data_IF_023254001660
#
_entry.id   IF_023254001660
#
_cell.length_a   1.000
_cell.length_b   1.000
_cell.length_c   1.000
_cell.angle_alpha   90.00
_cell.angle_beta   90.00
_cell.angle_gamma   90.00
#
_symmetry.space_group_name_H-M   'P 1'
#
loop_
_entity.id
_entity.type
_entity.pdbx_description
1 polymer ?
#
# COMPACT_ATOMS: atom_id res chain seq x y z
N UNK A 1 -2.26 -8.78 -30.05
CA UNK A 1 -2.10 -7.92 -28.27
C UNK A 1 -3.45 -8.09 -27.85
N UNK A 2 -3.86 -8.85 -27.75
CA UNK A 2 -5.30 -8.71 -26.70
C UNK A 2 -5.91 -7.84 -25.65
N UNK A 3 -7.03 -6.64 -25.80
CA UNK A 3 -7.28 -5.84 -24.92
C UNK A 3 -7.34 -6.53 -23.56
N UNK A 4 -7.63 -7.09 -23.25
CA UNK A 4 -8.06 -8.18 -22.08
C UNK A 4 -6.36 -8.27 -21.42
N UNK A 5 -5.02 -8.18 -21.92
CA UNK A 5 -4.20 -8.56 -21.75
C UNK A 5 -3.39 -6.75 -21.21
N UNK A 6 -3.91 -5.87 -22.26
CA UNK A 6 -3.95 -4.75 -21.89
C UNK A 6 -4.43 -4.36 -20.38
N UNK A 7 -5.56 -4.31 -20.34
CA UNK A 7 -6.49 -4.20 -19.02
C UNK A 7 -6.02 -4.93 -17.69
N UNK A 8 -5.64 -5.95 -18.12
CA UNK A 8 -4.85 -7.26 -17.14
C UNK A 8 -3.49 -6.67 -16.91
N UNK A 9 -2.92 -5.84 -17.30
CA UNK A 9 -1.59 -5.23 -17.72
C UNK A 9 -1.78 -5.11 -16.27
N UNK A 10 -0.67 -5.26 -15.13
CA UNK A 10 -0.52 -4.53 -14.20
C UNK A 10 0.26 -3.02 -14.30
N UNK A 11 -0.25 -2.19 -14.22
CA UNK A 11 0.29 -0.81 -14.58
C UNK A 11 0.61 -0.39 -13.13
N UNK A 12 1.51 -0.51 -12.60
CA UNK A 12 2.04 -0.30 -10.95
C UNK A 12 2.53 0.87 -11.30
N UNK A 13 1.79 1.97 -10.80
CA UNK A 13 2.30 3.39 -10.65
C UNK A 13 3.23 3.07 -9.42
N UNK A 14 4.13 2.97 -10.27
CA UNK A 14 5.83 3.02 -9.10
C UNK A 14 5.89 4.25 -8.90
N UNK A 15 5.65 4.91 -7.19
CA UNK A 15 5.91 6.12 -7.23
C UNK A 15 6.96 6.23 -5.50
N UNK A 16 8.19 6.89 -5.85
CA UNK A 16 8.66 7.40 -4.52
C UNK A 16 7.94 8.04 -3.48
N UNK A 17 7.89 7.10 -2.38
CA UNK A 17 7.12 7.92 -1.10
C UNK A 17 7.86 7.78 -0.26
N UNK A 18 7.63 8.73 0.66
CA UNK A 18 8.27 9.05 2.07
C UNK A 18 7.98 8.26 2.78
N UNK A 19 8.48 7.18 3.63
CA UNK A 19 7.49 6.55 4.69
C UNK A 19 8.35 6.00 5.96
N UNK A 20 7.45 6.52 6.97
CA UNK A 20 8.75 5.86 8.19
C UNK A 20 9.60 6.58 8.30
N UNK A 21 10.23 8.32 7.68
CA UNK A 21 11.24 9.21 7.68
C UNK A 21 12.34 8.42 6.70
N UNK A 22 11.67 7.27 5.49
CA UNK A 22 12.68 6.78 5.06
C UNK A 22 12.01 7.01 3.61
N UNK A 23 13.03 7.34 2.55
CA UNK A 23 12.63 7.12 0.98
C UNK A 23 12.65 6.37 1.02
N UNK A 24 11.00 4.74 0.45
CA UNK A 24 10.80 3.88 -0.10
C UNK A 24 10.37 4.37 -1.50
N UNK A 25 9.89 2.77 -2.45
CA UNK A 25 8.72 2.73 -3.88
C UNK A 25 8.20 2.21 -3.25
N UNK A 26 6.94 2.86 -3.64
CA UNK A 26 5.43 1.72 -3.47
C UNK A 26 4.60 1.69 -4.92
N UNK A 27 3.96 1.02 -4.62
CA UNK A 27 3.08 0.95 -5.90
C UNK A 27 2.07 0.98 -5.45
N UNK A 28 0.75 1.68 -6.29
CA UNK A 28 -0.80 1.94 -6.30
C UNK A 28 -1.14 0.62 -5.47
N UNK A 29 -1.86 1.01 -4.42
CA UNK A 29 -2.11 0.07 -3.70
C UNK A 29 -3.87 -0.25 -5.08
N UNK A 30 -4.02 -1.70 -4.98
CA UNK A 30 -5.16 -2.21 -6.26
C UNK A 30 -7.04 -1.81 -5.46
N UNK A 31 -7.35 -1.83 -5.80
CA UNK A 31 -9.28 -1.10 -5.58
C UNK A 31 -9.71 -2.50 -4.69
N UNK A 32 -9.15 -3.49 -4.97
CA UNK A 32 -9.63 -4.82 -4.06
C UNK A 32 -8.81 -5.08 -2.75
N UNK A 33 -7.67 -4.28 -3.15
CA UNK A 33 -6.58 -4.29 -1.97
C UNK A 33 -7.34 -3.16 -1.08
N UNK A 34 -7.56 -2.28 -1.43
CA UNK A 34 -8.49 -0.77 -0.23
C UNK A 34 -9.62 -1.76 0.28
N UNK A 35 -10.72 -2.22 -0.58
CA UNK A 35 -11.85 -2.93 0.09
C UNK A 35 -11.77 -3.91 1.31
N UNK A 36 -10.70 -4.74 1.12
CA UNK A 36 -10.39 -5.67 1.82
C UNK A 36 -9.67 -4.69 3.42
N UNK A 37 -8.62 -4.13 3.16
CA UNK A 37 -8.66 -3.10 4.40
C UNK A 37 -9.75 -2.43 5.63
N UNK A 38 -10.82 -1.60 3.85
CA UNK A 38 -12.08 -0.76 4.83
C UNK A 38 -12.76 -2.01 5.36
N UNK A 39 -12.85 -3.43 5.00
CA UNK A 39 -14.00 -3.79 5.85
C UNK A 39 -13.15 -4.65 6.99
N UNK A 40 -12.20 -4.73 7.14
CA UNK A 40 -10.99 -5.08 8.85
C UNK A 40 -11.33 -3.92 9.24
N UNK A 41 -11.48 -2.70 8.85
CA UNK A 41 -11.45 -1.16 9.63
C UNK A 41 -12.92 -1.03 10.40
N UNK A 42 -14.07 -1.56 9.21
CA UNK A 42 -15.63 -1.13 9.29
C UNK A 42 -16.11 -2.27 10.55
N UNK A 43 -15.59 -3.65 9.89
CA UNK A 43 -16.01 -4.30 11.25
C UNK A 43 -15.92 -3.97 12.58
N UNK A 44 -16.92 -4.04 13.26
CA UNK A 44 -17.01 -3.87 14.87
C UNK A 44 -16.37 -5.06 15.75
N UNK A 45 -16.31 -6.05 15.36
CA UNK A 45 -15.65 -7.39 15.87
C UNK A 45 -14.20 -7.44 15.80
N UNK A 46 -13.72 -6.41 15.00
CA UNK A 46 -12.14 -6.23 14.58
C UNK A 46 -11.52 -5.60 15.69
N UNK A 47 -10.18 -5.99 16.19
CA UNK A 47 -9.74 -5.20 17.27
C UNK A 47 -8.92 -3.88 16.97
N UNK A 48 -8.33 -3.28 17.93
CA UNK A 48 -7.91 -2.43 17.08
C UNK A 48 -5.82 -2.30 16.68
N UNK A 49 -5.53 -3.77 17.06
CA UNK A 49 -4.33 -4.76 16.96
C UNK A 49 -4.76 -5.02 15.35
N UNK A 50 -6.15 -5.88 14.98
CA UNK A 50 -6.24 -6.16 13.79
C UNK A 50 -6.24 -5.40 12.45
N UNK A 51 -6.46 -4.28 13.27
CA UNK A 51 -6.82 -3.31 12.63
C UNK A 51 -5.70 -2.53 11.48
N UNK A 52 -4.69 -2.50 12.64
CA UNK A 52 -3.29 -2.05 13.15
C UNK A 52 -2.67 -3.11 11.29
N UNK A 53 -2.65 -4.42 11.45
CA UNK A 53 -2.32 -5.39 11.49
C UNK A 53 -2.46 -5.26 9.79
N UNK A 54 -3.80 -5.13 9.59
CA UNK A 54 -3.88 -4.73 8.58
C UNK A 54 -3.67 -3.25 7.51
N UNK A 55 -3.57 -2.46 8.22
CA UNK A 55 -2.52 -1.35 7.79
C UNK A 55 -1.04 -1.48 7.42
N UNK A 56 -0.41 -2.43 8.29
CA UNK A 56 0.99 -2.94 8.31
C UNK A 56 1.07 -3.66 6.74
N UNK A 57 0.10 -4.51 6.94
CA UNK A 57 0.06 -5.73 5.53
C UNK A 57 0.19 -4.90 4.14
N UNK A 58 -1.25 -3.88 4.25
CA UNK A 58 -1.80 -3.17 3.17
C UNK A 58 0.07 -2.38 2.76
N UNK A 59 0.49 -1.68 3.79
CA UNK A 59 1.99 -1.06 3.67
C UNK A 59 2.73 -2.02 2.94
N UNK A 60 3.20 -3.14 3.57
CA UNK A 60 4.14 -4.02 3.40
C UNK A 60 4.08 -4.60 2.10
N UNK A 61 3.00 -4.57 1.67
CA UNK A 61 2.18 -5.49 -0.31
C UNK A 61 2.51 -4.46 -1.13
N UNK A 62 2.44 -2.77 -0.51
CA UNK A 62 2.60 -2.11 -1.60
C UNK A 62 4.20 -1.41 -1.87
N UNK A 63 5.00 -1.55 -0.72
CA UNK A 63 5.86 -1.25 -0.90
C UNK A 63 7.01 -2.47 -2.04
N UNK A 64 7.31 -2.07 -2.95
CA UNK A 64 7.92 -2.32 -4.24
C UNK A 64 9.56 -1.89 -4.29
N UNK A 65 10.21 -2.50 -5.32
CA UNK A 65 11.96 -1.88 -5.88
C UNK A 65 11.28 -1.18 -6.72
N UNK A 66 12.53 -0.16 -7.28
CA UNK A 66 12.17 0.69 -8.33
C UNK A 66 12.00 0.16 -9.31
N UNK A 67 12.32 -1.10 -9.46
CA UNK A 67 11.72 -1.94 -10.58
C UNK A 67 10.22 -2.06 -10.93
N UNK A 68 9.58 -1.83 -10.33
CA UNK A 68 8.29 -2.49 -9.89
C UNK A 68 7.59 -4.02 -9.93
N UNK A 69 9.27 -4.47 -9.29
CA UNK A 69 9.13 -6.10 -8.80
C UNK A 69 9.02 -5.95 -6.75
N UNK A 70 8.04 -6.86 -6.35
CA UNK A 70 7.76 -6.87 -5.49
C UNK A 70 9.41 -7.44 -4.34
N UNK A 71 9.18 -6.83 -2.82
CA UNK A 71 10.57 -6.72 -2.06
C UNK A 71 10.05 -8.78 -1.72
N UNK A 72 10.73 -9.56 -1.85
CA UNK A 72 10.93 -10.83 -1.36
C UNK A 72 10.35 -11.03 0.05
N UNK A 73 9.80 -11.95 0.66
CA UNK A 73 9.29 -11.53 2.01
C UNK A 73 10.41 -11.55 2.93
N UNK A 74 11.64 -12.41 2.56
CA UNK A 74 13.14 -12.05 3.58
C UNK A 74 13.36 -10.67 3.54
N UNK A 75 13.15 -10.15 2.70
CA UNK A 75 13.57 -8.63 3.28
C UNK A 75 12.70 -7.61 3.88
N UNK A 76 11.60 -8.09 3.78
CA UNK A 76 10.39 -7.31 4.48
C UNK A 76 10.17 -7.60 5.93
N UNK A 77 10.01 -6.68 6.68
CA UNK A 77 9.70 -6.69 8.23
C UNK A 77 8.52 -7.66 8.06
N UNK A 78 7.98 -8.58 9.28
CA UNK A 78 6.33 -8.95 9.38
C UNK A 78 5.75 -7.87 9.96
N UNK A 79 4.43 -8.11 9.44
CA UNK A 79 3.45 -6.56 10.14
C UNK A 79 3.11 -6.39 11.30
N UNK A 80 3.79 -7.80 12.07
CA UNK A 80 3.72 -7.60 13.49
C UNK A 80 4.84 -6.75 14.12
N UNK A 81 6.08 -6.98 13.61
CA UNK A 81 7.60 -6.32 13.72
C UNK A 81 7.59 -4.88 13.23
N UNK A 82 6.82 -4.44 12.56
CA UNK A 82 6.43 -3.44 11.87
C UNK A 82 5.39 -2.75 12.86
N UNK A 83 4.10 -3.20 13.58
CA UNK A 83 3.52 -2.82 14.46
C UNK A 83 4.40 -2.40 16.00
N UNK A 84 5.30 -3.63 16.18
CA UNK A 84 6.21 -3.38 17.23
C UNK A 84 6.78 -2.35 17.60
N UNK A 85 7.48 -1.51 16.01
CA UNK A 85 8.93 -1.46 15.52
C UNK A 85 8.23 0.59 15.34
N UNK A 86 6.74 0.51 14.87
CA UNK A 86 6.18 1.62 14.63
C UNK A 86 4.97 2.46 15.20
N UNK A 87 4.32 3.38 15.56
CA UNK A 87 3.28 3.67 16.30
C UNK A 87 2.38 3.88 14.62
N UNK A 88 1.44 4.05 15.78
CA UNK A 88 -0.37 3.46 14.91
C UNK A 88 -0.68 4.98 13.84
N UNK A 89 -0.09 5.63 14.43
CA UNK A 89 -0.46 7.18 13.70
C UNK A 89 0.69 7.30 12.55
N UNK A 90 1.87 6.71 12.61
CA UNK A 90 3.28 6.36 11.18
C UNK A 90 2.56 5.56 10.23
N UNK A 91 1.71 4.18 10.85
CA UNK A 91 0.69 3.24 10.09
C UNK A 91 -0.03 4.12 8.83
N UNK A 92 -0.76 4.83 9.59
CA UNK A 92 -2.51 5.17 9.26
C UNK A 92 -1.91 6.36 8.34
N UNK A 93 -1.37 6.98 8.39
CA UNK A 93 -0.26 7.99 7.67
C UNK A 93 0.14 7.04 6.50
N UNK A 94 1.03 6.40 6.84
CA UNK A 94 1.44 5.57 5.33
C UNK A 94 0.42 5.37 4.25
N UNK A 95 -0.44 4.29 4.82
CA UNK A 95 -1.56 3.95 4.49
C UNK A 95 -2.46 4.85 4.04
N UNK A 96 -2.63 6.52 4.38
CA UNK A 96 -2.92 7.34 3.38
C UNK A 96 -2.80 7.86 2.49
N UNK A 97 -0.83 7.70 2.91
CA UNK A 97 -0.18 8.13 1.79
C UNK A 97 -0.38 7.39 0.44
N UNK A 98 -0.29 6.29 0.15
CA UNK A 98 -0.98 5.03 -0.34
C UNK A 98 -1.64 5.02 -1.01
N UNK A 99 -3.41 5.26 -0.57
CA UNK A 99 -4.65 5.66 -0.92
C UNK A 99 -5.04 6.99 -1.75
N UNK A 100 -3.71 8.16 -1.29
CA UNK A 100 -3.92 9.38 -2.47
C UNK A 100 -2.69 9.00 -2.76
N UNK A 101 -2.10 8.62 -3.10
CA UNK A 101 -0.96 8.17 -4.40
C UNK A 101 -1.45 7.26 -5.45
N UNK A 102 -2.57 6.41 -4.52
CA UNK A 102 -3.50 5.60 -5.96
C UNK A 102 -4.66 6.35 -6.44
N UNK A 103 -5.15 7.10 -5.92
CA UNK A 103 -6.52 7.75 -6.11
C UNK A 103 -5.65 9.26 -6.63
N UNK A 104 -4.81 9.29 -6.65
CA UNK A 104 -4.56 11.35 -7.19
C UNK A 104 -3.46 10.75 -8.17
N UNK A 105 -3.22 9.69 -8.36
CA UNK A 105 -2.13 9.60 -9.96
C UNK A 105 -3.76 9.83 -10.92
N UNK A 106 -4.57 9.76 -10.64
CA UNK A 106 -5.69 10.46 -11.69
C UNK A 106 -5.60 12.12 -11.88
N UNK A 107 -5.44 12.66 -10.75
CA UNK A 107 -4.97 14.24 -10.66
C UNK A 107 -3.50 14.57 -11.38
N UNK A 108 -2.91 13.87 -11.47
CA UNK A 108 -1.27 13.98 -12.28
C UNK A 108 -1.70 13.65 -13.72
N UNK A 109 -2.59 12.95 -13.73
CA UNK A 109 -3.05 12.51 -15.56
C UNK A 109 -3.63 13.69 -16.15
N UNK A 110 -3.80 14.43 -15.93
CA UNK A 110 -4.74 15.05 -16.20
C UNK A 110 -4.22 16.45 -16.95
N UNK A 111 -2.79 16.52 -16.23
CA UNK A 111 -1.71 17.83 -16.98
C UNK A 111 -1.25 17.75 -18.38
N UNK A 112 -0.86 16.58 -18.56
CA UNK A 112 -0.54 16.31 -19.67
C UNK A 112 -1.16 16.27 -21.21
#
# INVERSE_FOLDING_TARGET
MSIKTLLLADNPVVKAVTLFGGSMTARAVSVAQQLDYITVVTNDNTTEKEKALAAAELVLRSLCKPDGSAYPADELPTAEELLASRSNAELIDAVNTLHRMSNGSLEEAEKN
#
